data_IF_441548138096
#
_entry.id   IF_441548138096
#
_cell.length_a   1.000
_cell.length_b   1.000
_cell.length_c   1.000
_cell.angle_alpha   90.00
_cell.angle_beta   90.00
_cell.angle_gamma   90.00
#
_symmetry.space_group_name_H-M   'P 1'
#
loop_
_entity.id
_entity.type
_entity.pdbx_description
1 polymer ?
#
# COMPACT_ATOMS: atom_id res chain seq x y z
N UNK A 1 -1.18 -8.48 -5.22
CA UNK A 1 -0.56 -9.94 -5.62
C UNK A 1 0.04 -9.91 -6.95
N UNK A 2 -1.46 -9.67 -8.08
CA UNK A 2 -1.33 -10.11 -9.76
C UNK A 2 -0.10 -8.72 -10.07
N UNK A 3 -0.30 -7.64 -9.38
CA UNK A 3 0.38 -6.26 -9.79
C UNK A 3 2.02 -6.43 -9.30
N UNK A 4 2.52 -7.26 -8.58
CA UNK A 4 3.27 -7.48 -7.69
C UNK A 4 3.86 -8.30 -8.30
N UNK A 5 4.10 -9.42 -8.97
CA UNK A 5 4.57 -10.60 -9.37
C UNK A 5 4.01 -10.23 -10.64
N UNK A 6 3.44 -9.83 -11.73
CA UNK A 6 3.26 -9.83 -12.84
C UNK A 6 3.33 -8.82 -14.00
N UNK A 7 2.51 -7.55 -13.23
CA UNK A 7 2.74 -6.02 -13.61
C UNK A 7 4.14 -5.59 -13.65
N UNK A 8 4.90 -5.73 -12.41
CA UNK A 8 6.33 -4.80 -12.04
C UNK A 8 7.34 -5.76 -13.50
N UNK A 9 7.24 -7.19 -13.83
CA UNK A 9 8.15 -7.83 -14.89
C UNK A 9 7.91 -7.69 -16.36
N UNK A 10 6.81 -7.03 -16.09
CA UNK A 10 6.38 -6.90 -18.07
C UNK A 10 6.32 -5.21 -17.59
N UNK A 11 6.17 -4.42 -16.77
CA UNK A 11 7.19 -3.14 -17.03
C UNK A 11 8.42 -2.78 -16.92
N UNK A 12 9.16 -3.96 -16.50
CA UNK A 12 10.61 -3.60 -16.58
C UNK A 12 10.91 -4.07 -18.16
N UNK A 13 9.84 -4.74 -18.81
CA UNK A 13 10.26 -5.27 -20.51
C UNK A 13 9.35 -4.11 -21.53
N UNK A 14 8.71 -3.38 -21.09
CA UNK A 14 8.07 -2.63 -22.10
C UNK A 14 9.48 -1.67 -22.44
N UNK A 15 9.02 -0.85 -23.63
CA UNK A 15 10.03 0.70 -23.55
C UNK A 15 9.97 1.18 -22.89
N UNK A 16 10.91 2.34 -23.06
CA UNK A 16 10.23 3.86 -21.64
C UNK A 16 9.47 4.74 -22.13
N UNK A 17 9.33 4.84 -23.14
CA UNK A 17 8.11 5.73 -24.02
C UNK A 17 7.14 5.08 -23.54
N UNK A 18 7.04 3.69 -24.00
CA UNK A 18 5.33 3.04 -23.36
C UNK A 18 5.25 3.12 -21.85
N UNK A 19 6.07 2.98 -21.11
CA UNK A 19 5.88 3.05 -20.13
C UNK A 19 5.94 4.59 -19.23
N UNK A 20 6.16 5.70 -19.92
CA UNK A 20 5.76 6.48 -19.31
C UNK A 20 4.32 6.98 -19.65
N UNK A 21 3.83 6.84 -21.09
CA UNK A 21 2.93 7.22 -21.27
C UNK A 21 1.37 6.33 -20.71
N UNK A 22 1.72 5.18 -20.62
CA UNK A 22 1.18 4.31 -19.40
C UNK A 22 1.31 5.39 -17.93
N UNK A 23 2.31 5.66 -17.14
CA UNK A 23 2.19 5.89 -16.09
C UNK A 23 1.70 7.67 -15.78
N UNK A 24 1.56 7.91 -17.28
CA UNK A 24 0.41 9.58 -17.58
C UNK A 24 -0.64 8.84 -17.53
N UNK A 25 -1.01 8.53 -17.95
CA UNK A 25 -2.70 7.48 -18.21
C UNK A 25 -2.87 7.22 -17.10
N UNK A 26 -2.44 6.61 -16.35
CA UNK A 26 -2.57 5.91 -14.95
C UNK A 26 -2.48 7.09 -13.79
N UNK A 27 -1.87 7.50 -13.71
CA UNK A 27 -1.75 8.55 -12.87
C UNK A 27 -2.67 10.02 -12.75
N UNK A 28 -3.08 10.35 -14.31
CA UNK A 28 -4.43 11.21 -14.30
C UNK A 28 -5.80 10.45 -13.77
N UNK A 29 -5.79 9.27 -13.46
CA UNK A 29 -6.97 8.35 -13.27
C UNK A 29 -7.21 8.20 -11.65
N UNK A 30 -5.57 7.11 -11.25
CA UNK A 30 -5.70 7.00 -10.04
C UNK A 30 -5.43 7.93 -8.84
N UNK A 31 -4.77 9.28 -9.53
CA UNK A 31 -4.35 10.46 -8.66
C UNK A 31 -5.44 10.35 -6.75
N UNK A 32 -6.45 11.18 -7.55
CA UNK A 32 -7.90 11.59 -6.47
C UNK A 32 -8.80 10.40 -5.40
N UNK A 33 -8.65 9.51 -6.45
CA UNK A 33 -9.36 7.83 -5.64
C UNK A 33 -8.47 7.53 -4.67
N UNK A 34 -6.93 7.73 -4.86
CA UNK A 34 -5.80 6.99 -3.95
C UNK A 34 -5.80 7.90 -2.58
N UNK A 35 -6.25 9.32 -2.84
CA UNK A 35 -5.83 9.96 -1.70
C UNK A 35 -7.33 9.94 -1.21
N UNK A 36 -8.10 9.30 -1.28
CA UNK A 36 -9.70 9.21 -0.59
C UNK A 36 -9.44 8.06 -0.06
N UNK A 37 -8.59 7.18 -0.85
CA UNK A 37 -8.73 5.67 -0.11
C UNK A 37 -7.69 5.65 1.19
N UNK A 38 -6.64 6.34 1.22
CA UNK A 38 -6.01 6.64 2.32
C UNK A 38 -6.27 7.14 3.26
N UNK A 39 -6.62 8.42 3.37
CA UNK A 39 -7.50 8.50 4.29
C UNK A 39 -8.73 7.88 5.03
N UNK A 40 -9.87 7.22 3.92
CA UNK A 40 -10.53 6.29 4.67
C UNK A 40 -9.73 4.81 5.35
N UNK A 41 -8.87 4.44 4.78
CA UNK A 41 -8.58 3.79 5.05
C UNK A 41 -7.88 3.61 7.17
N UNK A 42 -6.82 5.30 6.75
CA UNK A 42 -6.67 5.46 8.32
C UNK A 42 -8.00 5.86 9.28
N UNK A 43 -9.30 6.32 8.70
CA UNK A 43 -10.24 6.52 9.49
C UNK A 43 -10.66 5.06 10.08
N UNK A 44 -10.93 4.28 9.54
CA UNK A 44 -11.13 2.63 9.70
C UNK A 44 -10.22 2.00 10.50
N UNK A 45 -9.01 2.00 10.68
CA UNK A 45 -8.21 1.81 11.30
C UNK A 45 -8.36 2.77 12.47
N UNK A 46 -8.27 3.79 12.92
CA UNK A 46 -8.13 5.18 14.24
C UNK A 46 -9.34 4.03 14.78
N UNK A 47 -10.83 4.15 13.85
CA UNK A 47 -11.95 3.46 14.65
C UNK A 47 -12.04 2.26 15.22
N UNK A 48 -10.96 1.36 14.37
CA UNK A 48 -11.00 0.01 15.32
C UNK A 48 -9.99 -0.32 16.47
N UNK A 49 -8.96 0.94 16.35
CA UNK A 49 -8.08 1.18 17.71
C UNK A 49 -9.26 1.75 19.10
N UNK A 50 -9.78 2.76 18.41
CA UNK A 50 -11.12 3.12 19.24
C UNK A 50 -11.65 2.47 19.59
N UNK A 51 -12.37 0.99 19.15
CA UNK A 51 -13.11 0.20 19.69
C UNK A 51 -12.65 -1.12 20.28
N UNK A 52 -11.33 -1.13 19.68
CA UNK A 52 -10.49 -2.20 20.40
C UNK A 52 -9.59 -2.11 22.07
N UNK A 53 -9.37 -0.30 22.28
CA UNK A 53 -8.64 -0.14 23.34
C UNK A 53 -9.06 -0.46 24.46
N UNK A 54 -10.43 -0.92 24.63
CA UNK A 54 -11.17 -1.30 26.37
C UNK A 54 -10.46 -2.60 26.44
N UNK A 55 -10.14 -2.95 25.68
CA UNK A 55 -9.43 -4.38 25.86
C UNK A 55 -7.82 -4.46 25.03
N UNK A 56 -7.06 -3.38 26.00
CA UNK A 56 -5.65 -3.19 24.90
C UNK A 56 -4.30 -4.39 25.18
N UNK A 57 -4.83 -5.27 25.24
CA UNK A 57 -4.32 -6.61 25.50
C UNK A 57 -4.37 -8.10 24.93
N UNK A 58 -5.62 -7.63 24.36
CA UNK A 58 -6.52 -8.50 23.12
C UNK A 58 -5.48 -8.71 21.82
N UNK A 59 -5.51 -9.64 21.38
CA UNK A 59 -4.94 -10.10 20.09
C UNK A 59 -5.48 -9.30 19.11
N UNK A 60 -6.63 -8.54 19.20
CA UNK A 60 -7.13 -7.93 17.99
C UNK A 60 -6.31 -6.46 17.94
N UNK A 61 -6.59 -6.01 19.43
CA UNK A 61 -5.84 -4.69 19.66
C UNK A 61 -4.28 -4.56 19.39
N UNK A 62 -3.79 -5.28 19.28
CA UNK A 62 -2.47 -5.36 19.05
C UNK A 62 -1.95 -5.46 17.30
N UNK A 63 -2.91 -6.52 16.23
CA UNK A 63 -2.83 -7.05 15.65
C UNK A 63 -3.21 -5.39 14.69
N UNK A 64 -4.26 -4.56 14.96
CA UNK A 64 -5.07 -3.47 14.26
C UNK A 64 -3.53 -2.24 14.54
N UNK A 65 -2.82 -2.56 15.65
CA UNK A 65 -2.29 -1.46 16.39
C UNK A 65 -0.89 -1.76 14.57
N UNK A 66 -0.71 -2.61 14.53
CA UNK A 66 0.84 -3.41 14.18
C UNK A 66 0.24 -3.03 12.48
N UNK A 67 -1.20 -3.49 12.01
CA UNK A 67 -1.57 -3.03 10.76
C UNK A 67 -1.61 -1.25 10.75
N UNK A 68 -2.14 -0.92 12.05
CA UNK A 68 -1.95 0.99 11.26
C UNK A 68 -0.68 1.15 11.03
N UNK A 69 0.18 0.83 11.89
CA UNK A 69 1.84 1.40 12.16
C UNK A 69 2.08 0.89 9.88
N UNK A 70 1.67 -0.46 9.12
CA UNK A 70 2.05 -0.67 8.26
C UNK A 70 1.22 0.41 7.15
N UNK A 71 -0.09 0.67 7.58
CA UNK A 71 -0.72 1.89 6.95
C UNK A 71 0.19 3.31 6.74
N UNK A 72 0.81 3.44 8.00
CA UNK A 72 1.42 4.86 8.20
C UNK A 72 2.63 4.43 7.86
N UNK A 73 3.53 3.50 7.66
CA UNK A 73 4.65 3.37 6.91
C UNK A 73 4.30 3.31 5.15
N UNK A 74 3.42 2.98 4.90
CA UNK A 74 3.50 2.88 2.97
C UNK A 74 3.19 4.10 2.76
N UNK A 75 2.36 4.88 3.59
CA UNK A 75 1.83 6.78 3.49
C UNK A 75 2.95 7.20 3.43
N UNK A 76 4.17 7.19 4.24
CA UNK A 76 5.19 7.61 4.59
C UNK A 76 6.18 7.44 2.88
N UNK A 77 6.10 6.03 2.52
CA UNK A 77 6.92 5.77 1.49
C UNK A 77 6.07 6.94 0.20
N UNK A 78 4.82 6.58 -0.01
CA UNK A 78 4.27 7.13 -0.67
C UNK A 78 4.82 8.77 -0.93
N UNK A 79 4.29 9.56 0.42
CA UNK A 79 4.69 11.22 0.24
C UNK A 79 6.22 11.70 0.06
N UNK A 80 6.92 10.58 0.67
CA UNK A 80 8.83 10.67 1.02
C UNK A 80 9.37 10.18 -1.26
N UNK A 81 8.51 9.07 -1.16
CA UNK A 81 9.30 8.61 -2.47
C UNK A 81 8.17 8.72 -3.51
N UNK A 82 7.32 7.94 -3.80
CA UNK A 82 6.23 7.87 -4.87
C UNK A 82 5.52 8.85 -5.58
N UNK A 83 5.60 10.02 -4.85
CA UNK A 83 4.63 10.96 -5.43
C UNK A 83 5.67 11.54 -5.90
N UNK A 84 7.00 12.09 -5.44
CA UNK A 84 8.27 12.91 -6.05
C UNK A 84 8.50 11.78 -7.65
N UNK A 85 8.82 10.71 -7.34
CA UNK A 85 9.40 9.92 -8.14
C UNK A 85 8.16 10.54 -9.62
N UNK A 86 6.62 10.28 -8.86
CA UNK A 86 5.73 10.33 -10.21
C UNK A 86 5.60 11.62 -11.14
N UNK A 87 6.25 12.93 -10.04
CA UNK A 87 6.41 13.96 -10.74
C UNK A 87 7.39 13.95 -11.54
N UNK A 88 8.58 13.43 -11.08
CA UNK A 88 9.80 13.70 -12.22
C UNK A 88 9.45 12.72 -12.96
N UNK A 89 8.82 11.44 -13.34
CA UNK A 89 8.20 10.88 -14.18
C UNK A 89 7.18 11.70 -15.18
N UNK A 90 6.19 12.44 -14.79
CA UNK A 90 5.68 12.85 -15.31
C UNK A 90 5.77 14.43 -16.12
N UNK A 91 6.74 15.21 -15.85
CA UNK A 91 7.44 16.09 -16.14
C UNK A 91 8.83 15.86 -16.88
N UNK A 92 9.46 14.36 -17.04
CA UNK A 92 10.37 14.31 -18.12
C UNK A 92 9.90 14.67 -19.40
N UNK A 93 11.33 14.88 -20.14
CA UNK A 93 11.22 15.44 -21.50
C UNK A 93 11.17 14.34 -21.97
N UNK A 94 11.04 14.39 -23.63
CA UNK A 94 10.55 13.13 -24.20
C UNK A 94 12.12 12.35 -24.99
N UNK A 95 12.91 13.41 -24.55
CA UNK A 95 14.08 13.03 -25.30
C UNK A 95 15.40 12.80 -24.24
N UNK A 96 15.92 12.80 -23.31
CA UNK A 96 16.99 12.27 -22.03
C UNK A 96 16.78 10.50 -22.14
N UNK A 97 16.70 9.67 -22.79
CA UNK A 97 16.29 8.49 -22.32
C UNK A 97 16.66 7.73 -21.42
N UNK A 98 18.36 7.96 -21.07
CA UNK A 98 19.38 7.56 -20.12
C UNK A 98 18.96 7.43 -18.78
N UNK A 99 18.75 8.59 -18.03
CA UNK A 99 18.30 8.96 -16.67
C UNK A 99 17.00 7.70 -16.49
N UNK A 100 15.97 7.85 -17.23
CA UNK A 100 14.93 7.10 -16.88
C UNK A 100 14.71 5.94 -16.94
N UNK A 101 15.64 5.18 -17.28
CA UNK A 101 15.99 3.58 -17.18
C UNK A 101 16.22 3.33 -15.40
N UNK A 102 16.90 4.09 -14.85
CA UNK A 102 17.19 4.17 -13.35
C UNK A 102 16.16 4.63 -12.67
N UNK A 103 15.27 5.42 -12.80
CA UNK A 103 14.05 6.43 -12.53
C UNK A 103 13.16 5.01 -12.73
N UNK A 104 12.89 4.49 -13.82
CA UNK A 104 11.91 3.29 -13.44
C UNK A 104 12.12 2.41 -12.59
N UNK A 105 13.50 1.72 -12.84
CA UNK A 105 14.10 0.59 -11.80
C UNK A 105 13.53 1.02 -10.36
N UNK A 106 14.02 2.42 -10.05
CA UNK A 106 13.39 2.99 -8.37
C UNK A 106 12.10 2.77 -8.46
N UNK A 107 11.67 3.34 -9.20
CA UNK A 107 9.85 3.66 -8.65
C UNK A 107 9.51 2.36 -8.72
N UNK A 108 10.12 1.28 -9.82
CA UNK A 108 9.14 -0.37 -9.66
C UNK A 108 9.26 -1.00 -8.03
N UNK A 109 11.07 -0.61 -7.76
CA UNK A 109 11.06 -1.08 -6.13
C UNK A 109 10.35 -0.90 -5.27
N UNK A 110 9.98 0.94 -5.26
CA UNK A 110 9.28 1.41 -4.09
C UNK A 110 7.71 0.86 -4.15
N UNK A 111 7.07 0.50 -5.40
CA UNK A 111 5.64 0.11 -5.96
C UNK A 111 5.90 -1.32 -5.30
N UNK A 112 6.98 -1.93 -5.65
CA UNK A 112 6.87 -3.30 -4.84
C UNK A 112 6.68 -3.16 -3.65
N UNK A 113 7.50 -2.46 -3.18
CA UNK A 113 8.03 -2.34 -1.25
C UNK A 113 6.57 -1.83 -0.56
N UNK A 114 5.79 -0.56 -1.43
CA UNK A 114 4.95 -0.81 -0.82
C UNK A 114 3.52 -1.46 -0.84
N UNK A 115 3.54 -2.09 -2.00
CA UNK A 115 2.18 -3.21 -2.09
C UNK A 115 2.56 -4.13 -1.03
N UNK A 116 4.19 -4.75 -0.65
CA UNK A 116 4.63 -5.70 0.24
C UNK A 116 3.75 -5.45 1.68
N UNK A 117 4.60 -4.23 2.02
CA UNK A 117 4.07 -3.25 3.55
C UNK A 117 2.26 -3.58 3.25
N UNK A 118 1.47 -2.92 2.27
CA UNK A 118 0.31 -3.41 2.52
C UNK A 118 -0.51 -4.44 2.44
N UNK A 119 0.25 -5.39 1.92
CA UNK A 119 -0.27 -6.50 2.35
C UNK A 119 -0.38 -7.29 3.70
N UNK A 120 1.03 -6.77 4.16
CA UNK A 120 1.41 -7.71 5.19
C UNK A 120 0.51 -7.03 6.41
N UNK A 121 0.29 -5.51 6.54
CA UNK A 121 -0.97 -5.26 7.11
C UNK A 121 -1.77 -5.71 7.12
N UNK A 122 -2.07 -5.89 5.67
CA UNK A 122 -3.70 -6.69 5.78
C UNK A 122 -3.64 -8.02 6.47
N UNK A 123 -2.65 -8.74 6.23
CA UNK A 123 -2.37 -10.37 6.74
C UNK A 123 -2.47 -10.20 8.48
N UNK A 124 -1.70 -9.42 9.19
CA UNK A 124 -1.40 -8.96 10.48
C UNK A 124 -3.65 -8.53 10.74
N UNK A 125 -4.33 -8.08 10.05
CA UNK A 125 -5.07 -7.39 10.62
C UNK A 125 -6.02 -8.75 10.31
N UNK A 126 -6.01 -9.58 9.31
CA UNK A 126 -6.80 -10.65 9.11
C UNK A 126 -6.42 -11.79 10.62
N UNK A 127 -4.92 -12.05 10.25
CA UNK A 127 -4.84 -12.98 11.84
C UNK A 127 -5.33 -12.50 12.88
N UNK A 128 -5.36 -10.98 13.36
CA UNK A 128 -5.94 -11.08 14.99
C UNK A 128 -7.38 -11.18 14.82
N UNK A 129 -8.44 -11.00 13.95
CA UNK A 129 -9.47 -11.33 13.64
C UNK A 129 -10.11 -12.93 13.62
N UNK A 130 -9.12 -13.53 13.16
CA UNK A 130 -9.01 -15.11 13.01
C UNK A 130 -8.97 -15.79 14.21
N UNK A 131 -7.90 -15.23 14.90
CA UNK A 131 -7.40 -15.98 15.97
C UNK A 131 -8.16 -15.68 17.00
N UNK A 132 -9.06 -14.13 17.27
CA UNK A 132 -10.02 -13.84 18.41
C UNK A 132 -11.22 -14.56 17.70
N UNK A 133 -11.44 -14.64 16.63
CA UNK A 133 -13.07 -15.57 16.51
C UNK A 133 -13.14 -17.08 16.56
N UNK A 134 -11.69 -17.88 16.54
CA UNK A 134 -11.58 -19.10 17.45
C UNK A 134 -11.25 -19.40 18.81
N UNK A 135 -11.11 -18.00 18.94
CA UNK A 135 -11.11 -18.35 21.11
C UNK A 135 -12.12 -18.08 21.57
N UNK A 136 -13.41 -17.52 20.59
CA UNK A 136 -14.41 -17.15 21.04
C UNK A 136 -15.51 -17.80 20.83
N UNK A 137 -15.65 -18.67 19.65
CA UNK A 137 -16.24 -20.09 19.02
C UNK A 137 -15.69 -21.53 20.17
N UNK A 138 -14.10 -21.59 20.70
CA UNK A 138 -14.22 -22.08 22.04
C UNK A 138 -14.68 -22.35 23.12
N UNK A 139 -14.35 -20.52 23.59
CA UNK A 139 -14.90 -20.14 24.97
C UNK A 139 -16.82 -20.82 25.17
N UNK A 140 -16.91 -20.88 23.70
CA UNK A 140 -19.07 -20.41 23.69
C UNK A 140 -19.58 -19.74 24.11
N UNK A 141 -18.95 -18.66 23.90
CA UNK A 141 -19.19 -17.18 23.82
C UNK A 141 -20.08 -17.12 22.37
N UNK A 142 -21.27 -17.37 22.27
CA UNK A 142 -21.78 -17.25 21.15
C UNK A 142 -22.62 -15.71 21.55
N UNK A 143 -21.93 -14.61 21.14
CA UNK A 143 -22.59 -13.40 20.94
C UNK A 143 -23.79 -12.96 19.86
#
# INVERSE_FOLDING_TARGET
>A
MFYLIGINKALHNISIASFIEQRKSIDAVIGDPLRFLYFSSIGIAVLLLVFTFRNPRSVVFITVLLSFACILGDMTLAITKSIPLNEIINNYPANNYMDMQTLRSEWLSYISLRGAIAITGLLILLSGFLIESFQNAASGERS
#
